data_IF_286483750029
#
_entry.id   IF_286483750029
#
_cell.length_a   1.000
_cell.length_b   1.000
_cell.length_c   1.000
_cell.angle_alpha   90.00
_cell.angle_beta   90.00
_cell.angle_gamma   90.00
#
_symmetry.space_group_name_H-M   'P 1'
#
loop_
_entity.id
_entity.type
_entity.pdbx_description
1 polymer ?
#
# COMPACT_ATOMS: atom_id res chain seq x y z
N UNK A 1 13.49 -9.23 20.06
CA UNK A 1 12.87 -9.01 18.91
C UNK A 1 11.46 -7.93 18.95
N UNK A 2 11.79 -6.29 18.45
CA UNK A 2 10.79 -5.75 18.50
C UNK A 2 9.59 -6.68 17.87
N UNK A 3 8.23 -5.75 18.18
CA UNK A 3 6.79 -5.86 17.21
C UNK A 3 7.14 -5.60 16.30
N UNK A 4 7.80 -4.67 15.67
CA UNK A 4 7.98 -3.99 14.17
C UNK A 4 9.03 -5.36 13.41
N UNK A 5 9.95 -5.73 14.33
CA UNK A 5 11.04 -7.04 13.62
C UNK A 5 10.28 -8.19 13.45
N UNK A 6 9.02 -8.32 14.48
CA UNK A 6 8.45 -9.67 14.26
C UNK A 6 7.57 -9.82 13.10
N UNK A 7 6.72 -8.46 12.82
CA UNK A 7 6.22 -8.25 12.05
C UNK A 7 6.85 -8.10 10.34
N UNK A 8 7.85 -7.51 10.16
CA UNK A 8 8.14 -7.25 8.72
C UNK A 8 8.94 -9.23 8.78
N UNK A 9 9.33 -9.80 9.29
CA UNK A 9 10.07 -11.07 9.20
C UNK A 9 8.56 -11.66 8.74
N UNK A 10 7.22 -12.29 9.55
CA UNK A 10 6.28 -12.29 9.12
C UNK A 10 5.75 -12.10 7.72
N UNK A 11 5.57 -10.97 7.64
CA UNK A 11 5.64 -10.00 6.48
C UNK A 11 6.17 -11.04 5.44
N UNK A 12 7.53 -10.67 5.50
CA UNK A 12 8.51 -11.53 4.63
C UNK A 12 8.43 -12.82 4.06
N UNK A 13 7.52 -13.85 4.83
CA UNK A 13 7.25 -14.85 5.03
C UNK A 13 6.49 -14.86 3.94
N UNK A 14 5.06 -13.82 4.22
CA UNK A 14 4.00 -14.22 3.64
C UNK A 14 4.19 -13.86 2.14
N UNK A 15 4.89 -12.65 2.05
CA UNK A 15 5.67 -12.43 0.51
C UNK A 15 5.80 -13.00 -0.36
N UNK A 16 6.95 -14.35 0.23
CA UNK A 16 7.99 -15.23 -0.55
C UNK A 16 6.05 -15.88 -0.69
N UNK A 17 5.60 -16.52 0.20
CA UNK A 17 4.80 -17.78 -0.18
C UNK A 17 3.64 -17.24 -1.16
N UNK A 18 2.83 -16.40 -1.14
CA UNK A 18 1.66 -15.26 -1.59
C UNK A 18 2.01 -15.16 -3.14
N UNK A 19 3.04 -14.29 -3.16
CA UNK A 19 3.48 -12.75 -4.30
C UNK A 19 4.50 -13.51 -5.43
N UNK A 20 5.90 -14.47 -4.77
CA UNK A 20 6.74 -15.25 -5.61
C UNK A 20 6.24 -16.20 -6.27
N UNK A 21 5.77 -15.52 -7.52
CA UNK A 21 5.52 -16.97 -8.64
C UNK A 21 6.61 -17.22 -9.55
N UNK A 22 6.93 -18.94 -9.19
CA UNK A 22 7.97 -19.06 -9.80
C UNK A 22 7.76 -19.90 -10.93
N UNK A 23 8.72 -19.93 -12.28
CA UNK A 23 8.36 -20.90 -13.28
C UNK A 23 8.73 -19.59 -14.51
N UNK A 24 8.97 -20.15 -15.68
CA UNK A 24 8.73 -19.56 -17.26
C UNK A 24 7.58 -18.22 -17.18
N UNK A 25 8.24 -17.20 -16.63
CA UNK A 25 6.49 -16.08 -17.17
C UNK A 25 7.63 -15.20 -18.64
N UNK A 26 6.76 -15.03 -19.15
CA UNK A 26 6.96 -13.57 -20.43
C UNK A 26 6.25 -12.67 -19.62
N UNK A 27 7.19 -11.39 -19.45
CA UNK A 27 6.71 -10.25 -18.48
C UNK A 27 6.05 -9.14 -19.80
N UNK A 28 5.33 -8.41 -19.27
CA UNK A 28 5.06 -7.07 -20.64
C UNK A 28 6.19 -6.65 -21.11
N UNK A 29 7.54 -6.31 -21.13
CA UNK A 29 8.57 -5.98 -21.83
C UNK A 29 8.74 -6.95 -22.77
N UNK A 30 8.32 -8.16 -23.09
CA UNK A 30 8.66 -9.59 -23.64
C UNK A 30 9.43 -10.55 -23.56
N UNK A 31 10.40 -10.01 -22.50
CA UNK A 31 10.99 -10.83 -21.64
C UNK A 31 10.74 -11.57 -21.10
N UNK A 32 11.30 -12.84 -20.76
CA UNK A 32 11.38 -14.32 -19.97
C UNK A 32 11.86 -14.19 -18.76
N UNK A 33 11.52 -14.24 -17.77
CA UNK A 33 11.83 -14.61 -16.53
C UNK A 33 11.39 -15.93 -15.66
N UNK A 34 12.49 -16.04 -14.81
CA UNK A 34 12.26 -17.30 -13.72
C UNK A 34 11.54 -16.99 -13.13
N UNK A 35 10.89 -16.19 -12.80
CA UNK A 35 9.78 -15.90 -11.50
C UNK A 35 9.22 -14.39 -12.24
N UNK A 36 7.96 -14.40 -10.81
CA UNK A 36 7.67 -12.84 -11.51
C UNK A 36 7.17 -12.12 -9.88
N UNK A 37 6.70 -11.18 -9.43
CA UNK A 37 6.04 -10.74 -8.13
C UNK A 37 5.08 -10.12 -8.38
N UNK A 38 3.49 -10.69 -7.70
CA UNK A 38 2.01 -10.08 -7.57
C UNK A 38 2.18 -9.80 -6.47
N UNK A 39 2.59 -8.48 -6.00
CA UNK A 39 2.11 -8.13 -4.52
C UNK A 39 0.74 -8.14 -4.32
N UNK A 40 -0.35 -7.95 -5.55
CA UNK A 40 -2.04 -7.88 -4.96
C UNK A 40 -1.93 -9.29 -3.96
N UNK A 41 -1.61 -10.42 -4.59
CA UNK A 41 -1.89 -11.58 -3.61
C UNK A 41 -1.33 -11.35 -2.12
N UNK A 42 -0.18 -10.30 -1.83
CA UNK A 42 -0.13 -9.83 -0.19
C UNK A 42 -0.90 -8.73 0.36
N UNK A 43 -1.37 -8.16 -0.39
CA UNK A 43 -1.77 -6.72 -0.13
C UNK A 43 -3.50 -6.62 0.00
N UNK A 44 -3.89 -8.04 -0.89
CA UNK A 44 -5.19 -7.94 -0.42
C UNK A 44 -5.70 -9.65 0.46
N UNK A 45 -4.47 -9.80 0.83
CA UNK A 45 -4.35 -10.91 1.90
C UNK A 45 -5.21 -11.06 3.40
N UNK A 46 -5.52 -11.41 3.87
CA UNK A 46 -6.31 -11.15 5.46
C UNK A 46 -5.23 -11.30 6.33
N UNK A 47 -3.98 -11.98 6.22
CA UNK A 47 -3.13 -11.79 7.37
C UNK A 47 -1.67 -10.88 7.06
N UNK A 48 -1.76 -10.52 5.40
CA UNK A 48 -0.96 -9.52 5.36
C UNK A 48 -0.51 -8.79 4.91
N UNK A 49 -2.34 -7.78 4.61
CA UNK A 49 -2.65 -6.95 4.32
C UNK A 49 -2.62 -6.13 5.98
N UNK A 50 -2.86 -6.68 7.08
CA UNK A 50 -2.76 -5.72 8.23
C UNK A 50 -1.32 -5.65 8.71
N UNK A 51 -0.17 -6.61 8.15
CA UNK A 51 1.07 -6.67 8.03
C UNK A 51 1.40 -5.02 7.29
N UNK A 52 1.06 -5.02 6.28
CA UNK A 52 1.64 -4.26 5.23
C UNK A 52 1.02 -2.62 6.38
N UNK A 53 0.03 -2.75 6.59
CA UNK A 53 -0.07 -1.36 7.04
C UNK A 53 0.43 -1.46 8.02
N UNK A 54 0.68 -1.90 9.57
CA UNK A 54 1.27 -1.89 10.54
C UNK A 54 2.89 -1.27 10.07
N UNK A 55 3.08 -2.58 9.05
CA UNK A 55 5.39 -1.90 9.04
C UNK A 55 4.99 -0.68 7.87
N UNK A 56 4.25 -0.24 6.75
CA UNK A 56 4.54 0.81 6.23
C UNK A 56 4.03 2.17 7.29
N UNK A 57 3.07 2.48 7.91
CA UNK A 57 3.07 3.14 9.42
C UNK A 57 4.36 3.79 9.90
N UNK A 58 5.08 2.00 10.36
CA UNK A 58 6.15 2.12 11.41
C UNK A 58 7.62 2.59 10.37
N UNK A 59 7.60 2.36 9.34
CA UNK A 59 8.05 3.35 7.98
C UNK A 59 7.96 4.55 7.98
N UNK A 60 6.80 5.09 8.31
CA UNK A 60 6.38 6.43 7.99
C UNK A 60 7.09 7.16 9.13
N UNK A 61 6.88 6.57 10.23
CA UNK A 61 7.00 7.36 11.51
C UNK A 61 8.64 7.52 11.69
N UNK A 62 9.36 6.39 11.37
CA UNK A 62 10.70 6.14 11.09
C UNK A 62 11.59 7.77 10.56
N UNK A 63 10.45 7.78 9.30
CA UNK A 63 11.03 8.67 8.34
C UNK A 63 11.22 10.37 8.90
N UNK A 64 11.92 10.92 7.89
CA UNK A 64 12.01 12.62 8.96
C UNK A 64 10.30 13.25 9.33
N UNK A 65 9.36 12.57 8.19
CA UNK A 65 7.68 12.86 8.37
C UNK A 65 7.25 13.11 9.13
N UNK A 66 7.45 11.95 9.84
CA UNK A 66 6.54 10.90 11.10
C UNK A 66 4.84 11.08 10.72
N UNK A 67 4.05 10.09 11.46
CA UNK A 67 2.73 9.81 11.02
C UNK A 67 2.17 10.72 11.33
N UNK A 68 2.01 11.79 12.38
CA UNK A 68 1.46 13.31 13.04
C UNK A 68 1.44 14.23 11.97
N UNK A 69 2.27 14.29 11.34
CA UNK A 69 2.37 15.24 10.20
C UNK A 69 1.63 14.77 8.54
N UNK A 70 1.44 13.44 8.54
CA UNK A 70 0.88 13.36 7.17
C UNK A 70 -0.64 12.86 7.25
N UNK A 71 -1.28 13.59 6.55
CA UNK A 71 -2.81 13.94 6.54
C UNK A 71 -3.58 11.92 5.87
N UNK A 72 -2.83 11.99 4.70
CA UNK A 72 -3.72 10.89 3.92
C UNK A 72 -2.37 10.60 3.33
N UNK A 73 -2.69 9.16 2.82
CA UNK A 73 -1.61 7.99 1.68
C UNK A 73 -2.75 7.60 0.70
N UNK A 74 -2.07 7.75 0.02
CA UNK A 74 -2.43 6.83 -1.35
C UNK A 74 -1.36 6.82 -2.71
N UNK A 75 -1.96 6.35 -4.15
CA UNK A 75 -1.22 6.19 -4.89
C UNK A 75 -2.27 5.83 -6.51
N UNK A 76 -1.90 5.24 -7.40
CA UNK A 76 -2.25 4.72 -8.50
C UNK A 76 -2.89 3.64 -8.42
N UNK A 77 -4.32 3.44 -8.66
CA UNK A 77 -4.54 2.44 -8.90
C UNK A 77 -4.53 1.76 -10.02
N UNK A 78 -4.39 0.59 -10.17
CA UNK A 78 -4.31 -1.00 -8.85
C UNK A 78 -3.27 -0.89 -8.40
N UNK A 79 -2.81 -0.89 -7.58
CA UNK A 79 -1.80 -1.20 -6.57
C UNK A 79 -1.19 -0.61 -5.24
N UNK A 80 -1.63 0.69 -5.57
CA UNK A 80 -1.42 1.67 -3.88
C UNK A 80 -2.54 1.23 -3.31
N UNK A 81 -3.50 1.48 -3.47
CA UNK A 81 -5.39 1.64 -3.34
C UNK A 81 -5.20 0.83 -1.85
N UNK A 82 -4.79 -0.73 -2.20
CA UNK A 82 -5.12 -1.48 -0.99
C UNK A 82 -3.77 -1.70 0.14
N UNK A 83 -2.85 -0.99 0.06
CA UNK A 83 -1.76 -0.47 0.65
C UNK A 83 -2.28 0.68 1.27
N UNK A 84 -2.38 1.53 0.89
CA UNK A 84 -3.41 2.86 1.36
C UNK A 84 -4.55 2.44 2.19
N UNK A 85 -4.91 1.85 2.13
CA UNK A 85 -6.40 1.34 2.86
C UNK A 85 -6.47 -0.01 4.16
N UNK A 86 -4.89 -0.41 3.77
CA UNK A 86 -4.10 -0.90 4.92
C UNK A 86 -4.01 -0.26 5.91
N UNK A 87 -3.00 0.97 5.50
CA UNK A 87 -2.22 2.19 6.70
C UNK A 87 -3.27 3.26 7.33
N UNK A 88 -4.71 3.07 6.51
CA UNK A 88 -5.57 3.58 7.15
C UNK A 88 -6.33 2.85 8.24
N UNK A 89 -6.45 1.15 8.10
CA UNK A 89 -6.78 0.76 8.75
C UNK A 89 -6.03 0.68 10.41
N UNK A 90 -5.21 0.39 10.24
CA UNK A 90 -3.78 0.63 10.95
C UNK A 90 -3.53 1.71 11.65
N UNK A 91 -4.00 2.88 11.10
CA UNK A 91 -3.62 4.29 11.64
C UNK A 91 -4.60 4.13 13.08
N UNK A 92 -5.73 3.79 12.58
CA UNK A 92 -7.34 3.65 13.15
C UNK A 92 -6.82 3.09 14.48
N UNK A 93 -6.69 1.68 14.76
CA UNK A 93 -6.03 0.82 15.60
C UNK A 93 -5.29 1.37 16.96
N UNK A 94 -4.14 2.38 16.75
CA UNK A 94 -3.63 3.35 16.89
C UNK A 94 -4.06 4.96 17.70
N UNK A 95 -5.14 5.19 17.24
CA UNK A 95 -5.86 5.97 17.26
C UNK A 95 -5.40 7.73 16.36
N UNK A 96 -4.61 7.02 15.56
CA UNK A 96 -4.17 8.13 14.19
C UNK A 96 -5.44 8.05 13.65
N UNK A 97 -5.33 9.76 13.17
CA UNK A 97 -6.33 10.30 11.78
C UNK A 97 -5.13 9.90 10.57
N UNK A 98 -5.60 9.36 9.37
CA UNK A 98 -4.82 9.11 8.10
C UNK A 98 -5.92 8.62 7.67
N UNK A 99 -6.53 9.55 6.20
CA UNK A 99 -7.40 8.91 5.71
C UNK A 99 -6.39 8.88 4.30
N UNK A 100 -6.99 7.84 3.27
CA UNK A 100 -6.85 7.33 2.02
C UNK A 100 -7.27 8.14 0.99
N UNK A 101 -6.14 8.01 -0.25
CA UNK A 101 -6.53 8.44 -1.57
C UNK A 101 -6.32 7.70 -2.67
N UNK A 102 -7.28 7.61 -3.84
CA UNK A 102 -6.82 6.94 -5.15
C UNK A 102 -6.43 7.64 -6.40
N UNK A 103 -5.09 7.40 -6.96
CA UNK A 103 -5.31 8.30 -8.01
C UNK A 103 -5.81 7.37 -9.21
N UNK A 104 -7.17 7.90 -9.85
CA UNK A 104 -7.14 7.48 -11.22
C UNK A 104 -5.69 7.53 -12.35
N UNK A 105 -5.75 6.29 -13.20
CA UNK A 105 -4.94 6.47 -14.42
C UNK A 105 -5.00 7.70 -15.42
N UNK A 106 -6.36 7.91 -15.58
CA UNK A 106 -6.84 9.05 -16.43
C UNK A 106 -8.28 9.69 -15.55
N UNK A 107 -8.53 11.18 -15.96
CA UNK A 107 -9.87 11.68 -15.18
C UNK A 107 -10.93 11.09 -15.64
N UNK A 108 -12.08 11.20 -14.89
CA UNK A 108 -13.23 10.44 -15.09
C UNK A 108 -14.05 11.35 -16.66
N UNK A 109 -14.27 10.66 -17.40
CA UNK A 109 -15.09 10.99 -18.81
C UNK A 109 -16.42 11.75 -18.38
N UNK A 110 -17.22 11.42 -17.55
CA UNK A 110 -18.03 12.28 -16.94
C UNK A 110 -17.77 12.38 -15.75
N UNK A 111 -19.71 13.32 -14.95
CA UNK A 111 -19.43 13.77 -13.80
C UNK A 111 -18.71 15.30 -13.25
N UNK A 112 -17.81 14.78 -12.48
CA UNK A 112 -16.80 15.87 -11.96
C UNK A 112 -15.45 15.98 -12.54
N UNK A 113 -15.17 14.67 -13.36
CA UNK A 113 -13.96 14.55 -14.13
C UNK A 113 -12.86 14.46 -13.40
N UNK A 114 -13.10 14.08 -11.91
CA UNK A 114 -12.20 13.74 -11.04
C UNK A 114 -10.95 12.71 -11.07
N UNK A 115 -9.78 13.04 -10.96
CA UNK A 115 -8.46 12.17 -11.02
C UNK A 115 -8.25 11.36 -9.63
N UNK A 116 -8.64 12.01 -8.42
CA UNK A 116 -8.12 11.66 -7.15
C UNK A 116 -9.62 11.19 -6.35
N UNK A 117 -9.78 9.88 -5.85
CA UNK A 117 -11.20 9.73 -5.26
C UNK A 117 -10.74 9.19 -3.85
N UNK A 118 -11.62 9.64 -3.34
CA UNK A 118 -11.55 9.98 -1.48
C UNK A 118 -11.96 11.04 -1.22
N UNK A 119 -11.78 11.57 0.67
CA UNK A 119 -11.33 12.36 1.29
C UNK A 119 -11.10 13.67 -0.02
N UNK A 120 -11.38 15.09 0.52
CA UNK A 120 -10.23 16.56 -0.31
C UNK A 120 -8.99 15.90 0.76
N UNK A 121 -8.01 16.27 -0.35
CA UNK A 121 -6.50 16.22 0.16
C UNK A 121 -6.05 17.52 -0.17
N UNK A 122 -6.70 18.31 -1.17
CA UNK A 122 -5.93 19.73 -1.31
C UNK A 122 -5.65 20.44 -0.41
N UNK A 123 -4.33 21.03 -0.64
CA UNK A 123 -3.07 21.93 0.60
C UNK A 123 -3.01 20.55 1.90
N UNK A 124 -3.26 19.35 2.14
CA UNK A 124 -3.16 18.44 3.07
C UNK A 124 -1.65 18.27 2.63
N UNK A 125 -0.97 17.14 3.54
CA UNK A 125 0.31 16.77 3.74
C UNK A 125 -0.16 15.17 3.47
N UNK A 126 0.47 14.57 2.32
CA UNK A 126 0.04 13.25 1.91
C UNK A 126 1.56 12.72 1.16
N UNK A 127 1.29 11.44 1.28
CA UNK A 127 2.30 10.41 0.94
C UNK A 127 1.88 9.28 0.04
#
# INVERSE_FOLDING_TARGET
MSTNDSHITRLAELVNELSVVRGKVTLASGLESDFYVDMRRATLHHEAAPLIGHVMLDMLEEAVLGTDEIDAVGGLTMGADPVAAAMLHAAASRGLDLDAFVVRKAAKDHGMRRRIEGPDVAGRRVV
#
